data_IF_003960978157
#
_entry.id   IF_003960978157
#
_cell.length_a   1.000
_cell.length_b   1.000
_cell.length_c   1.000
_cell.angle_alpha   90.00
_cell.angle_beta   90.00
_cell.angle_gamma   90.00
#
_symmetry.space_group_name_H-M   'P 1'
#
loop_
_entity.id
_entity.type
_entity.pdbx_description
1 polymer ?
#
# COMPACT_ATOMS: atom_id res chain seq x y z
N UNK A 1 -8.09 -24.53 -9.17
CA UNK A 1 -8.07 -23.72 -8.39
C UNK A 1 -8.66 -22.53 -9.22
N UNK A 2 -9.25 -21.77 -9.06
CA UNK A 2 -10.06 -20.40 -9.59
C UNK A 2 -9.22 -19.11 -9.13
N UNK A 3 -8.55 -18.23 -9.62
CA UNK A 3 -8.58 -17.17 -9.19
C UNK A 3 -9.16 -15.90 -9.84
N UNK A 4 -9.67 -15.44 -9.25
CA UNK A 4 -10.38 -13.89 -9.48
C UNK A 4 -9.72 -12.71 -8.44
N UNK A 5 -9.45 -11.37 -9.71
CA UNK A 5 -9.13 -10.07 -9.48
C UNK A 5 -10.59 -9.51 -9.20
N UNK A 6 -11.01 -8.84 -8.31
CA UNK A 6 -11.78 -7.97 -8.26
C UNK A 6 -11.21 -6.48 -8.25
N UNK A 7 -11.65 -5.56 -8.67
CA UNK A 7 -11.26 -4.36 -8.66
C UNK A 7 -12.12 -3.19 -8.30
N UNK A 8 -12.42 -2.61 -6.90
CA UNK A 8 -13.25 -1.50 -6.34
C UNK A 8 -12.43 0.04 -6.62
N UNK A 9 -12.80 0.76 -7.63
CA UNK A 9 -12.44 2.06 -7.97
C UNK A 9 -13.37 2.75 -6.81
N UNK A 10 -12.83 3.48 -6.00
CA UNK A 10 -13.19 4.72 -5.09
C UNK A 10 -12.68 6.12 -5.72
N UNK A 11 -13.59 6.76 -6.87
CA UNK A 11 -12.94 7.50 -7.24
C UNK A 11 -13.84 8.98 -6.34
N UNK A 12 -12.93 9.67 -5.53
CA UNK A 12 -12.79 11.03 -5.07
C UNK A 12 -12.45 12.08 -6.49
N UNK A 13 -11.76 11.44 -7.63
CA UNK A 13 -11.55 12.66 -8.25
C UNK A 13 -10.94 11.70 -10.02
N UNK A 14 -11.36 12.44 -11.24
CA UNK A 14 -11.08 11.73 -12.38
C UNK A 14 -9.35 11.60 -12.55
N UNK A 15 -8.74 10.47 -12.65
CA UNK A 15 -7.34 10.19 -12.66
C UNK A 15 -6.54 11.21 -13.15
N UNK A 16 -7.26 12.11 -14.09
CA UNK A 16 -6.57 13.43 -14.75
C UNK A 16 -6.08 14.43 -13.87
N UNK A 17 -7.02 15.04 -12.96
CA UNK A 17 -7.10 16.07 -12.07
C UNK A 17 -6.66 16.38 -11.05
N UNK A 18 -7.00 15.57 -10.00
CA UNK A 18 -6.18 15.66 -8.79
C UNK A 18 -5.37 14.50 -8.67
N UNK A 19 -4.10 14.86 -7.81
CA UNK A 19 -2.98 14.27 -6.84
C UNK A 19 -3.03 14.65 -5.39
N UNK A 20 -2.26 13.85 -4.49
CA UNK A 20 -2.24 13.77 -3.34
C UNK A 20 -3.72 14.08 -2.24
N UNK A 21 -3.78 14.21 -1.04
CA UNK A 21 -5.05 14.49 -0.40
C UNK A 21 -5.51 15.69 -0.26
N UNK A 22 -6.75 15.33 -0.09
CA UNK A 22 -7.92 16.64 1.03
C UNK A 22 -7.80 16.63 2.63
N UNK A 23 -8.27 17.85 2.81
CA UNK A 23 -8.67 17.99 4.42
C UNK A 23 -9.22 16.82 4.61
N UNK A 24 -10.11 16.14 4.31
CA UNK A 24 -10.60 14.74 5.11
C UNK A 24 -9.82 13.72 5.00
N UNK A 25 -8.60 13.67 4.46
CA UNK A 25 -7.85 12.08 4.03
C UNK A 25 -8.33 11.54 3.19
N UNK A 26 -9.10 12.06 2.45
CA UNK A 26 -9.36 11.10 0.77
C UNK A 26 -8.12 11.32 0.16
N UNK A 27 -7.20 10.38 -0.30
CA UNK A 27 -6.42 10.42 -1.67
C UNK A 27 -7.16 10.28 -2.63
N UNK A 28 -6.28 10.89 -3.93
CA UNK A 28 -6.98 10.51 -4.93
C UNK A 28 -6.08 9.48 -5.94
N UNK A 29 -6.43 8.89 -6.78
CA UNK A 29 -6.85 7.74 -7.28
C UNK A 29 -6.78 6.48 -6.07
N UNK A 30 -7.28 6.25 -5.10
CA UNK A 30 -7.23 5.31 -4.38
C UNK A 30 -8.40 3.92 -4.69
N UNK A 31 -7.28 2.88 -4.99
CA UNK A 31 -8.21 1.90 -5.79
C UNK A 31 -7.94 0.22 -4.63
N UNK A 32 -8.62 -0.02 -4.53
CA UNK A 32 -8.87 -1.87 -3.53
C UNK A 32 -8.56 -2.88 -4.54
N UNK A 33 -7.50 -3.50 -4.56
CA UNK A 33 -7.57 -5.05 -5.53
C UNK A 33 -7.20 -5.71 -4.50
N UNK A 34 -8.60 -6.42 -4.90
CA UNK A 34 -9.02 -7.94 -4.20
C UNK A 34 -8.64 -9.46 -4.95
N UNK A 35 -7.45 -10.09 -4.69
CA UNK A 35 -7.62 -11.07 -4.99
C UNK A 35 -8.01 -12.41 -4.33
N UNK A 36 -8.84 -12.91 -4.51
CA UNK A 36 -9.32 -14.24 -4.88
C UNK A 36 -8.85 -15.48 -4.80
N UNK A 37 -9.02 -16.60 -4.31
CA UNK A 37 -8.25 -17.82 -4.53
C UNK A 37 -9.83 -18.85 -4.03
N UNK A 38 -9.97 -19.68 -5.06
CA UNK A 38 -11.34 -20.60 -5.07
C UNK A 38 -10.81 -21.95 -5.18
N UNK A 39 -10.73 -22.95 -4.33
CA UNK A 39 -10.21 -24.35 -4.01
C UNK A 39 -11.84 -25.50 -3.95
N UNK A 40 -11.83 -25.52 -5.33
CA UNK A 40 -13.21 -26.61 -6.23
C UNK A 40 -12.44 -27.89 -4.99
N UNK A 41 -12.69 -28.41 -4.28
CA UNK A 41 -12.56 -30.21 -4.42
C UNK A 41 -13.19 -30.95 -4.82
N UNK A 42 -13.17 -31.49 -5.68
CA UNK A 42 -13.77 -32.10 -6.60
C UNK A 42 -14.78 -33.10 -5.64
N UNK A 43 -16.05 -33.41 -5.55
CA UNK A 43 -16.79 -33.58 -4.26
C UNK A 43 -17.17 -33.24 -3.21
N UNK A 44 -17.09 -32.18 -2.91
CA UNK A 44 -17.15 -31.32 -1.93
C UNK A 44 -17.90 -30.44 -2.07
N UNK A 45 -19.18 -30.33 -1.37
CA UNK A 45 -20.12 -28.83 -1.37
C UNK A 45 -19.48 -28.10 -0.83
N UNK A 46 -18.27 -27.55 -0.02
CA UNK A 46 -18.14 -26.58 0.55
C UNK A 46 -16.46 -26.00 -0.02
N UNK A 47 -16.13 -25.35 -1.20
CA UNK A 47 -15.52 -24.96 -1.34
C UNK A 47 -14.46 -23.95 -0.54
N UNK A 48 -13.26 -24.30 -0.61
CA UNK A 48 -12.58 -23.43 0.20
C UNK A 48 -12.52 -21.88 -0.43
N UNK A 49 -12.27 -21.10 -0.30
CA UNK A 49 -11.80 -19.59 -0.19
C UNK A 49 -11.25 -18.91 0.32
N UNK A 50 -9.55 -18.41 -0.32
CA UNK A 50 -9.10 -17.42 0.31
C UNK A 50 -9.12 -16.18 -0.26
N UNK A 51 -8.73 -14.75 0.47
CA UNK A 51 -8.59 -13.63 -0.14
C UNK A 51 -7.62 -12.86 0.39
N UNK A 52 -7.49 -12.16 -0.76
CA UNK A 52 -5.95 -11.21 0.21
C UNK A 52 -6.85 -9.33 -0.37
N UNK A 53 -6.88 -8.76 0.13
CA UNK A 53 -6.63 -7.41 -0.22
C UNK A 53 -5.33 -6.15 -0.72
N UNK A 54 -5.48 -5.41 -1.37
CA UNK A 54 -3.93 -4.40 -1.81
C UNK A 54 -4.67 -3.33 -1.85
N UNK A 55 -4.40 -2.43 -1.19
CA UNK A 55 -4.43 -0.65 -1.64
C UNK A 55 -3.42 -0.09 -2.57
N UNK A 56 -3.65 0.79 -3.34
CA UNK A 56 -3.24 1.63 -4.00
C UNK A 56 -3.43 2.95 -4.32
N UNK A 57 -2.74 4.07 -3.68
CA UNK A 57 -3.28 5.43 -3.88
C UNK A 57 -2.83 6.42 -3.97
N UNK A 58 -2.60 7.75 -4.36
CA UNK A 58 -1.71 8.54 -4.63
C UNK A 58 -1.18 8.62 -2.86
N UNK A 59 0.10 9.38 -3.11
CA UNK A 59 0.88 9.48 -1.70
C UNK A 59 -0.26 10.70 -1.03
N UNK A 60 -0.49 10.22 0.56
CA UNK A 60 -1.00 11.32 1.26
C UNK A 60 -0.60 12.65 1.68
N UNK A 61 -0.41 13.09 0.88
CA UNK A 61 0.47 14.67 0.88
C UNK A 61 -0.25 15.54 0.17
N UNK A 62 -0.21 16.88 0.41
CA UNK A 62 -0.99 18.04 0.03
C UNK A 62 0.33 18.58 -1.58
N UNK A 63 -0.42 17.74 -2.50
CA UNK A 63 0.78 17.72 -4.12
C UNK A 63 -0.15 17.95 -4.98
N UNK A 64 0.54 18.33 -5.88
CA UNK A 64 -0.01 18.38 -7.38
C UNK A 64 1.06 18.11 -8.22
N UNK A 65 -0.08 17.98 -9.47
CA UNK A 65 1.38 17.86 -10.75
C UNK A 65 0.61 18.67 -11.89
N UNK A 66 0.58 19.75 -12.55
CA UNK A 66 -0.06 20.11 -13.59
C UNK A 66 -0.13 20.01 -14.81
N UNK A 67 -1.01 18.89 -15.06
CA UNK A 67 -0.79 18.80 -16.88
C UNK A 67 -0.58 19.81 -17.96
N UNK A 68 0.75 19.77 -18.41
CA UNK A 68 0.82 20.92 -19.08
C UNK A 68 1.15 20.22 -20.93
N UNK A 69 0.70 20.74 -21.49
CA UNK A 69 0.46 20.05 -23.30
C UNK A 69 1.86 20.44 -23.97
N UNK A 70 2.90 21.23 -22.84
CA UNK A 70 4.19 21.01 -23.56
C UNK A 70 5.26 20.50 -23.07
N UNK A 71 4.68 20.23 -21.99
CA UNK A 71 6.22 19.56 -20.53
C UNK A 71 4.74 17.96 -20.81
N UNK A 72 6.16 16.73 -21.22
CA UNK A 72 5.56 15.46 -20.85
C UNK A 72 5.50 14.82 -20.16
N UNK A 73 6.53 15.70 -18.76
CA UNK A 73 6.64 15.14 -17.70
C UNK A 73 6.73 16.78 -16.84
N UNK A 74 5.59 16.99 -15.83
CA UNK A 74 5.30 18.31 -15.35
C UNK A 74 5.92 17.95 -14.10
N UNK A 75 6.53 18.89 -13.57
CA UNK A 75 6.96 19.30 -11.96
C UNK A 75 5.87 18.65 -11.18
N UNK A 76 6.48 18.56 -10.09
CA UNK A 76 5.83 18.05 -8.72
C UNK A 76 5.45 19.12 -8.13
N UNK A 77 4.83 19.60 -7.27
CA UNK A 77 4.60 20.95 -6.58
C UNK A 77 3.80 20.79 -5.34
N UNK A 78 4.71 20.84 -4.10
CA UNK A 78 4.22 20.35 -2.55
C UNK A 78 2.84 21.92 -2.23
N UNK A 79 1.91 22.16 -2.38
CA UNK A 79 1.22 23.28 -1.71
C UNK A 79 0.96 23.69 -0.91
N UNK A 80 0.66 22.74 -0.34
CA UNK A 80 0.46 23.26 1.44
C UNK A 80 1.27 22.44 2.35
N UNK A 81 1.83 23.39 3.17
CA UNK A 81 2.75 23.21 4.48
C UNK A 81 1.52 22.74 5.25
N UNK A 82 1.89 21.65 5.69
CA UNK A 82 0.83 20.82 6.71
C UNK A 82 1.98 19.88 8.24
N UNK A 83 2.37 21.07 9.25
CA UNK A 83 3.13 20.56 10.07
C UNK A 83 2.82 19.59 10.95
N UNK A 84 1.98 19.18 11.21
CA UNK A 84 1.09 17.80 12.09
C UNK A 84 0.71 16.81 10.99
N UNK A 85 0.87 16.89 10.00
CA UNK A 85 0.66 15.78 8.92
C UNK A 85 -0.86 15.45 9.35
N UNK A 86 -2.08 16.19 9.98
CA UNK A 86 -3.15 16.24 9.91
C UNK A 86 -3.97 15.20 8.84
N UNK A 87 -4.08 15.91 7.59
CA UNK A 87 -5.09 14.82 6.76
C UNK A 87 -4.20 13.83 6.32
N UNK A 88 -2.94 13.38 6.19
CA UNK A 88 -2.13 12.11 6.61
C UNK A 88 -2.30 11.15 7.10
N UNK A 89 -2.66 11.54 8.64
CA UNK A 89 -3.42 11.02 9.77
C UNK A 89 -4.49 10.80 9.51
N UNK A 90 -5.56 11.18 8.87
CA UNK A 90 -6.67 10.98 8.92
C UNK A 90 -6.91 10.38 7.81
N UNK A 91 -5.96 9.47 6.49
CA UNK A 91 -6.00 8.83 5.64
C UNK A 91 -5.67 7.25 6.34
N UNK A 92 -4.43 7.45 7.39
CA UNK A 92 -4.24 5.87 7.69
C UNK A 92 -5.32 5.81 8.40
N UNK A 93 -6.02 6.51 9.56
CA UNK A 93 -6.95 6.50 10.23
C UNK A 93 -8.01 5.36 9.89
N UNK A 94 -8.15 6.05 8.64
CA UNK A 94 -9.40 5.64 7.66
C UNK A 94 -9.23 4.26 7.01
N UNK A 95 -7.61 3.99 7.02
CA UNK A 95 -7.25 2.68 6.24
C UNK A 95 -7.27 1.65 7.91
N UNK A 96 -6.62 2.11 8.62
CA UNK A 96 -7.19 1.13 10.10
C UNK A 96 -8.29 0.80 10.45
N UNK A 97 -8.99 1.64 10.25
CA UNK A 97 -10.56 1.40 10.82
C UNK A 97 -11.18 0.33 9.46
N UNK A 98 -10.94 0.70 8.74
CA UNK A 98 -11.44 -0.36 7.48
C UNK A 98 -11.11 -1.85 7.16
N UNK A 99 -9.61 -1.38 7.44
CA UNK A 99 -8.55 -2.89 7.44
C UNK A 99 -7.58 -3.66 7.93
N UNK A 100 -7.70 -2.53 9.35
CA UNK A 100 -6.90 -2.73 10.56
C UNK A 100 -5.35 -2.75 10.50
N UNK A 101 -4.55 -3.13 11.21
CA UNK A 101 -2.96 -2.96 11.83
C UNK A 101 -2.57 -4.35 11.60
N UNK A 102 -1.36 -4.31 11.40
CA UNK A 102 -0.61 -3.30 10.82
C UNK A 102 -0.56 -2.62 9.70
N UNK A 103 -0.45 -1.47 9.27
CA UNK A 103 -0.35 -0.83 7.82
C UNK A 103 1.19 -0.58 7.47
N UNK A 104 1.17 -1.50 6.02
CA UNK A 104 2.57 -1.27 5.77
C UNK A 104 2.69 -0.79 4.27
N UNK A 105 3.76 0.20 4.35
CA UNK A 105 3.87 0.96 3.21
C UNK A 105 4.63 0.95 2.38
N UNK A 106 4.11 0.40 1.24
CA UNK A 106 5.94 -0.06 0.04
C UNK A 106 5.66 1.24 -0.68
N UNK A 107 6.97 2.23 -0.75
CA UNK A 107 6.83 2.91 -1.41
C UNK A 107 8.29 3.07 -2.66
N UNK A 108 7.53 3.34 -3.87
CA UNK A 108 8.65 2.79 -5.28
C UNK A 108 8.86 3.96 -5.66
N UNK A 109 9.16 5.85 -4.94
CA UNK A 109 9.64 6.56 -5.43
C UNK A 109 11.18 6.61 -5.72
N UNK A 110 11.69 7.05 -6.92
CA UNK A 110 13.04 7.46 -7.39
C UNK A 110 13.92 7.55 -6.23
N UNK A 111 14.97 7.10 -6.14
CA UNK A 111 16.13 7.49 -5.39
C UNK A 111 16.71 8.50 -5.81
N UNK A 112 17.24 8.46 -7.55
CA UNK A 112 18.41 9.30 -7.94
C UNK A 112 17.57 9.35 -9.60
N UNK A 113 17.64 10.55 -9.78
CA UNK A 113 16.64 11.30 -10.68
C UNK A 113 16.96 12.38 -11.35
N UNK A 114 17.69 12.21 -12.95
CA UNK A 114 18.36 13.53 -13.39
C UNK A 114 17.74 14.75 -13.46
N UNK A 115 16.57 15.05 -12.63
CA UNK A 115 15.67 16.02 -12.36
C UNK A 115 15.13 15.44 -11.35
N UNK A 116 15.16 16.76 -10.15
CA UNK A 116 14.71 15.91 -8.77
C UNK A 116 13.03 16.57 -8.10
N UNK A 117 12.34 15.80 -8.80
CA UNK A 117 11.00 15.85 -9.23
C UNK A 117 10.22 15.08 -7.87
N UNK A 118 10.24 13.38 -7.72
CA UNK A 118 9.77 12.68 -6.76
C UNK A 118 10.54 12.68 -5.89
N UNK A 119 12.14 13.42 -5.30
CA UNK A 119 12.44 13.22 -4.73
C UNK A 119 12.04 14.07 -3.16
N UNK A 120 11.43 15.06 -3.41
CA UNK A 120 10.62 15.96 -2.51
C UNK A 120 9.80 15.53 -1.77
N UNK A 121 8.51 14.88 -2.66
CA UNK A 121 7.61 13.69 -2.26
C UNK A 121 8.47 12.57 -1.06
N UNK A 122 9.24 12.31 -1.78
CA UNK A 122 9.99 11.07 -0.70
C UNK A 122 10.43 11.56 0.31
N UNK A 123 10.97 12.57 0.54
CA UNK A 123 11.20 13.12 1.49
C UNK A 123 10.30 13.74 2.58
N UNK A 124 9.26 14.42 2.13
CA UNK A 124 8.46 14.79 2.42
C UNK A 124 7.55 13.75 3.19
N UNK A 125 7.50 12.52 2.80
CA UNK A 125 6.60 11.45 2.84
C UNK A 125 7.10 10.54 4.32
N UNK A 126 8.46 10.76 4.07
CA UNK A 126 9.56 9.94 4.79
C UNK A 126 9.14 10.49 6.44
N UNK A 127 8.89 12.06 6.38
CA UNK A 127 8.78 12.99 7.65
C UNK A 127 7.44 12.84 7.90
N UNK A 128 6.82 12.74 7.10
CA UNK A 128 5.21 12.52 7.38
C UNK A 128 5.18 11.26 8.20
N UNK A 129 5.44 10.25 8.20
CA UNK A 129 5.49 9.05 8.51
C UNK A 129 6.08 9.24 9.96
N UNK A 130 7.79 9.29 9.62
CA UNK A 130 8.24 9.48 10.93
C UNK A 130 7.51 10.25 12.06
N UNK A 131 6.92 11.16 11.77
CA UNK A 131 6.07 12.07 12.71
C UNK A 131 5.08 11.31 13.53
N UNK A 132 4.21 10.49 12.16
CA UNK A 132 2.89 9.81 12.61
C UNK A 132 3.82 8.68 14.15
N UNK A 133 4.37 7.73 13.14
CA UNK A 133 4.98 7.53 14.51
C UNK A 133 5.41 7.83 15.55
N UNK A 134 5.93 9.16 15.55
CA UNK A 134 5.87 9.36 17.63
C UNK A 134 5.07 9.05 18.22
N UNK A 135 3.70 9.93 17.29
CA UNK A 135 2.53 10.04 18.06
C UNK A 135 1.44 8.72 18.30
N UNK A 136 1.80 7.32 17.83
CA UNK A 136 1.05 6.44 17.60
C UNK A 136 1.44 5.65 18.22
N UNK A 137 1.10 4.31 18.72
CA UNK A 137 1.16 3.57 19.73
C UNK A 137 1.99 2.57 18.32
N UNK A 138 2.81 1.95 19.61
CA UNK A 138 3.55 0.54 18.48
C UNK A 138 3.06 -0.28 17.57
N UNK A 139 1.62 -0.12 18.55
CA UNK A 139 0.49 -0.96 17.24
C UNK A 139 0.40 -0.99 16.27
N UNK A 140 -0.01 0.41 16.50
CA UNK A 140 -0.21 1.08 15.48
C UNK A 140 0.45 1.75 14.17
N UNK A 141 1.71 2.09 15.01
CA UNK A 141 3.25 2.37 13.70
C UNK A 141 3.32 1.71 12.08
N UNK A 142 3.26 2.69 11.72
CA UNK A 142 3.10 2.45 10.00
C UNK A 142 4.86 2.42 10.00
N UNK A 143 4.27 1.06 9.02
CA UNK A 143 5.77 0.13 8.22
C UNK A 143 5.99 0.67 7.43
N UNK A 144 7.48 1.30 7.32
CA UNK A 144 7.46 2.08 5.66
C UNK A 144 8.99 1.85 5.43
N UNK A 145 8.57 1.11 4.02
CA UNK A 145 9.08 0.53 2.89
C UNK A 145 9.50 1.15 1.68
N UNK A 146 10.63 2.09 1.54
CA UNK A 146 11.11 1.85 0.65
C UNK A 146 12.28 1.21 -0.39
N UNK A 147 11.39 1.11 -1.34
CA UNK A 147 12.47 0.37 -2.59
C UNK A 147 12.47 1.31 -3.72
N UNK A 148 13.64 1.69 -4.09
CA UNK A 148 14.25 2.05 -5.62
C UNK A 148 13.96 0.77 -6.38
N UNK A 149 12.91 0.75 -7.08
CA UNK A 149 13.07 -0.12 -8.22
C UNK A 149 13.77 0.08 -9.31
N UNK A 150 13.92 1.47 -9.49
CA UNK A 150 14.09 1.86 -10.82
C UNK A 150 15.85 1.61 -11.01
N UNK A 151 16.16 1.87 -9.43
CA UNK A 151 18.03 1.36 -9.33
C UNK A 151 18.12 0.17 -9.35
N UNK A 152 17.32 -1.03 -9.30
CA UNK A 152 17.22 -2.42 -8.86
C UNK A 152 17.47 -2.89 -10.42
N UNK A 153 16.35 -2.50 -11.23
CA UNK A 153 15.68 -3.21 -12.23
C UNK A 153 16.73 -2.76 -13.27
N UNK A 154 17.95 -1.97 -13.62
CA UNK A 154 19.06 -1.74 -14.03
C UNK A 154 19.80 -2.95 -13.82
N UNK A 155 19.95 -3.59 -12.79
CA UNK A 155 21.06 -4.39 -12.79
C UNK A 155 21.09 -5.57 -13.43
N UNK A 156 21.76 -6.23 -14.33
CA UNK A 156 21.28 -7.14 -15.33
C UNK A 156 21.41 -8.47 -14.72
N UNK A 157 21.50 -8.72 -13.14
CA UNK A 157 21.33 -9.76 -12.28
C UNK A 157 19.91 -9.86 -11.13
N UNK A 158 19.17 -8.73 -11.49
CA UNK A 158 18.31 -8.54 -10.47
C UNK A 158 16.91 -9.26 -10.50
N UNK A 159 16.71 -9.89 -9.69
CA UNK A 159 15.86 -10.96 -9.14
C UNK A 159 14.63 -10.24 -8.38
N UNK A 160 13.81 -9.34 -9.30
CA UNK A 160 13.04 -8.43 -9.10
C UNK A 160 11.69 -9.14 -8.23
N UNK A 161 11.79 -10.07 -8.90
CA UNK A 161 10.39 -11.21 -8.44
C UNK A 161 10.52 -12.20 -7.01
N UNK A 162 12.06 -11.94 -6.85
CA UNK A 162 12.42 -12.79 -5.36
C UNK A 162 12.32 -11.48 -4.19
N UNK A 163 12.71 -10.42 -4.60
CA UNK A 163 12.86 -9.50 -3.75
C UNK A 163 11.13 -8.58 -3.42
N UNK A 164 10.67 -8.80 -4.36
CA UNK A 164 8.92 -8.15 -4.23
C UNK A 164 8.50 -9.57 -3.50
N UNK A 165 8.53 -10.53 -3.95
CA UNK A 165 8.01 -12.19 -3.10
C UNK A 165 7.92 -11.87 -1.73
N UNK A 166 9.84 -12.08 -1.26
CA UNK A 166 10.12 -11.66 -0.49
C UNK A 166 9.06 -10.70 0.89
N UNK A 167 9.28 -9.03 0.15
CA UNK A 167 8.73 -8.46 0.95
C UNK A 167 6.59 -9.09 0.77
N UNK A 168 6.54 -9.50 -0.28
CA UNK A 168 4.56 -9.90 -0.29
C UNK A 168 4.23 -10.90 0.90
N UNK A 169 5.68 -11.64 0.79
CA UNK A 169 5.52 -13.07 2.15
C UNK A 169 5.77 -12.48 3.87
N UNK A 170 6.18 -11.79 4.02
CA UNK A 170 6.32 -10.91 4.94
C UNK A 170 5.48 -9.94 5.06
N UNK A 171 4.84 -9.21 4.42
CA UNK A 171 3.83 -8.58 4.40
C UNK A 171 2.38 -9.64 5.18
N UNK A 172 2.01 -10.54 4.03
CA UNK A 172 1.35 -11.85 4.34
C UNK A 172 1.59 -12.25 5.41
N UNK A 173 2.61 -12.17 5.81
CA UNK A 173 2.89 -13.20 7.52
C UNK A 173 2.52 -12.10 8.80
N UNK A 174 2.50 -11.08 8.59
CA UNK A 174 2.38 -9.51 9.43
C UNK A 174 0.66 -9.55 9.18
N UNK A 175 -0.16 -9.53 8.20
CA UNK A 175 -1.31 -8.68 8.00
C UNK A 175 -2.30 -10.01 7.63
N UNK A 176 -2.17 -11.19 7.44
CA UNK A 176 -2.82 -12.42 7.05
C UNK A 176 -3.72 -12.25 5.94
N UNK A 177 -4.71 -13.56 5.59
CA UNK A 177 -5.52 -12.78 4.48
C UNK A 177 -6.65 -13.74 5.16
N UNK A 178 -7.91 -13.57 4.47
CA UNK A 178 -8.75 -14.24 4.39
C UNK A 178 -9.40 -15.67 4.23
N UNK A 179 -9.66 -16.40 4.72
CA UNK A 179 -9.83 -17.72 4.68
C UNK A 179 -11.31 -18.44 5.27
N UNK A 180 -11.78 -19.14 4.27
CA UNK A 180 -13.66 -19.23 5.05
C UNK A 180 -13.07 -21.29 5.51
N UNK A 181 -12.23 -21.97 5.36
CA UNK A 181 -11.76 -23.17 5.97
C UNK A 181 -10.99 -23.38 7.25
N UNK A 182 -10.72 -24.46 7.94
CA UNK A 182 -10.44 -24.58 9.10
C UNK A 182 -9.03 -24.65 8.84
N UNK A 183 -8.24 -23.45 9.47
CA UNK A 183 -6.59 -23.34 9.78
C UNK A 183 -6.21 -24.93 9.77
N UNK A 184 -5.48 -24.80 8.93
CA UNK A 184 -4.10 -25.80 8.27
C UNK A 184 -3.19 -25.21 9.91
N UNK A 185 -3.33 -25.84 11.32
CA UNK A 185 -1.90 -25.42 11.90
C UNK A 185 -0.58 -25.67 11.19
N UNK A 186 -0.37 -24.97 10.55
CA UNK A 186 1.29 -25.36 9.96
C UNK A 186 2.10 -24.79 11.30
N UNK A 187 2.53 -25.76 12.20
CA UNK A 187 3.38 -25.69 13.26
C UNK A 187 4.52 -25.36 12.67
N UNK A 188 5.03 -23.96 12.02
CA UNK A 188 6.34 -23.42 12.17
C UNK A 188 6.59 -23.25 14.06
N UNK A 189 7.58 -23.63 14.17
CA UNK A 189 8.46 -23.08 15.63
C UNK A 189 8.23 -21.78 15.84
N UNK A 190 7.89 -21.72 16.92
CA UNK A 190 7.27 -20.68 17.68
C UNK A 190 7.84 -19.08 17.31
N UNK A 191 7.30 -18.35 16.77
CA UNK A 191 6.85 -17.12 18.23
C UNK A 191 5.36 -17.05 18.30
N UNK A 192 4.92 -16.69 19.37
CA UNK A 192 3.28 -16.62 19.17
C UNK A 192 2.63 -15.44 18.72
N UNK A 193 2.09 -15.14 18.22
CA UNK A 193 0.94 -14.32 18.58
C UNK A 193 -0.39 -15.25 17.77
N UNK A 194 -1.33 -16.40 18.42
CA UNK A 194 -2.29 -16.91 17.94
C UNK A 194 -3.19 -15.50 18.06
N UNK A 195 -4.10 -15.38 16.81
CA UNK A 195 -4.93 -14.73 16.60
C UNK A 195 -5.78 -14.84 15.70
N UNK A 196 -7.08 -16.06 16.01
CA UNK A 196 -8.25 -16.23 15.18
C UNK A 196 -8.91 -14.97 14.87
N UNK A 197 -8.63 -14.67 13.46
CA UNK A 197 -9.53 -13.10 12.92
C UNK A 197 -10.11 -13.47 11.49
N UNK A 198 -11.45 -13.34 11.73
CA UNK A 198 -12.09 -13.28 10.26
C UNK A 198 -12.19 -11.78 9.93
N UNK A 199 -10.67 -11.24 9.59
CA UNK A 199 -10.75 -10.16 8.78
C UNK A 199 -10.19 -9.47 7.58
N UNK A 200 -10.08 -8.91 7.04
CA UNK A 200 -10.06 -8.51 5.69
C UNK A 200 -8.54 -7.52 5.53
N UNK A 201 -7.17 -7.71 5.68
CA UNK A 201 -6.24 -7.18 5.69
C UNK A 201 -5.37 -7.17 4.67
N UNK A 202 -4.85 -5.73 4.57
CA UNK A 202 -4.29 -5.28 3.83
C UNK A 202 -3.07 -4.89 3.75
N UNK A 203 -2.12 -4.96 2.59
CA UNK A 203 -1.00 -4.42 1.81
C UNK A 203 -1.30 -3.12 2.07
N UNK A 204 -0.76 -1.72 2.22
CA UNK A 204 -0.99 -0.87 1.54
C UNK A 204 0.82 -0.19 0.67
N UNK A 205 0.43 -0.54 -0.81
CA UNK A 205 1.57 -0.78 -1.49
C UNK A 205 1.37 1.08 -2.71
N UNK A 206 2.05 1.85 -2.02
CA UNK A 206 1.71 3.37 -2.60
C UNK A 206 2.83 3.44 -3.78
N UNK A 207 2.91 2.28 -4.31
CA UNK A 207 4.01 2.89 -5.81
C UNK A 207 2.98 3.91 -6.90
N UNK A 208 3.65 5.32 -6.77
CA UNK A 208 3.74 6.26 -8.52
C UNK A 208 3.64 5.35 -9.15
N UNK A 209 3.10 4.59 -10.13
CA UNK A 209 3.42 4.95 -11.56
C UNK A 209 2.36 5.72 -12.42
N UNK A 210 3.10 6.08 -13.00
CA UNK A 210 2.99 7.32 -14.04
C UNK A 210 2.77 6.54 -14.69
#
# INVERSE_FOLDING_TARGET
MTLLADQRLSTYAKRYLKRGVNDHGRVANDVETEQIVLDEEAGSCKGKMSSVVQMRGSIPLFWSQEASRFSPKPDIILQRYDPTYEATRLHFEDLARRYGNPIIILNLIKTVEKRPREMMLRREFANAVGYLNQILSEENHLKFIHWDFHKFAKSKSANVLAVLGGVASEALDLTGFYYNGKPVVVKRRATQLSRTSTARYVHACHAPKW
#
